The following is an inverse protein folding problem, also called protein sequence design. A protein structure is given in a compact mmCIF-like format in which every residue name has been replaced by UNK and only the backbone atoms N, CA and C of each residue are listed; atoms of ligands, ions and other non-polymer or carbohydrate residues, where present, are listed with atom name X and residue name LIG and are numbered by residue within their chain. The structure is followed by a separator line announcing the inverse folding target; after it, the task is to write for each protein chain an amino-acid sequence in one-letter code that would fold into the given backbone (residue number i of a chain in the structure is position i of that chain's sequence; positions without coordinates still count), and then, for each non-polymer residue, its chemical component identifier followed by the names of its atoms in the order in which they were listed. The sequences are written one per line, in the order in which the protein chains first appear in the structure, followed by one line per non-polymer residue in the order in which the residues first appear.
data_IF_958110574600
#
_entry.id   IF_958110574600
#
_cell.length_a   1.000
_cell.length_b   1.000
_cell.length_c   1.000
_cell.angle_alpha   90.00
_cell.angle_beta   90.00
_cell.angle_gamma   90.00
#
_symmetry.space_group_name_H-M   'P 1'
#
loop_
_entity.id
_entity.type
_entity.pdbx_description
1 polymer ?
#
# COMPACT_ATOMS: atom_id res chain seq x y z
N UNK A 1 3.57 10.14 12.26
CA UNK A 1 3.69 8.89 12.21
C UNK A 1 3.59 8.86 14.31
N UNK A 2 4.63 9.43 14.89
CA UNK A 2 4.32 9.25 16.50
C UNK A 2 2.40 9.65 17.00
N UNK A 3 2.49 10.75 16.44
CA UNK A 3 1.53 11.46 16.67
C UNK A 3 -0.09 10.55 16.29
N UNK A 4 -0.17 9.56 15.34
CA UNK A 4 -0.96 8.74 14.81
C UNK A 4 -1.05 7.42 15.83
N UNK A 5 0.22 7.03 16.25
CA UNK A 5 0.45 5.43 17.10
C UNK A 5 0.28 5.94 18.47
N UNK A 6 0.38 7.47 18.64
CA UNK A 6 1.03 7.53 20.34
C UNK A 6 1.78 7.56 20.99
N UNK A 7 2.91 6.66 20.36
CA UNK A 7 4.11 6.02 20.71
C UNK A 7 5.12 6.13 19.83
N UNK A 8 6.35 6.05 20.31
CA UNK A 8 7.65 6.30 19.31
C UNK A 8 8.41 5.01 19.69
N UNK A 9 8.96 4.30 18.60
CA UNK A 9 9.98 3.36 18.99
C UNK A 9 11.69 3.40 18.91
N UNK A 10 12.58 3.13 20.44
CA UNK A 10 13.68 3.52 20.28
C UNK A 10 14.74 2.65 19.46
N UNK A 11 14.08 1.82 18.44
CA UNK A 11 15.12 1.44 17.58
C UNK A 11 15.20 2.92 16.29
N UNK A 12 16.05 3.06 16.00
CA UNK A 12 16.55 3.93 14.83
C UNK A 12 16.20 3.27 12.94
N UNK A 13 15.87 4.28 12.31
CA UNK A 13 15.79 4.41 11.48
C UNK A 13 14.81 3.31 10.78
N UNK A 14 15.26 2.19 9.61
CA UNK A 14 14.02 0.97 9.61
C UNK A 14 13.23 0.35 10.77
N UNK A 15 14.27 -0.33 11.28
CA UNK A 15 13.94 -1.01 12.37
C UNK A 15 12.60 -0.52 13.62
N UNK A 16 12.53 0.99 13.60
CA UNK A 16 11.98 1.60 14.09
C UNK A 16 10.30 1.55 13.45
N UNK A 17 10.73 2.30 12.21
CA UNK A 17 9.62 1.92 11.40
C UNK A 17 8.53 0.37 11.38
N UNK A 18 9.28 -0.48 11.36
CA UNK A 18 8.82 -2.22 11.47
C UNK A 18 8.37 -1.73 12.58
N UNK A 19 8.86 -1.84 13.92
CA UNK A 19 8.75 -2.45 15.01
C UNK A 19 6.96 -1.10 15.15
N UNK A 20 6.94 0.08 14.94
CA UNK A 20 5.63 1.28 15.08
C UNK A 20 4.56 0.04 14.11
N UNK A 21 4.98 -0.05 12.69
CA UNK A 21 4.17 -0.56 12.46
C UNK A 21 3.70 -2.32 12.45
N UNK A 22 3.97 -2.60 13.21
CA UNK A 22 3.51 -4.54 13.78
C UNK A 22 2.59 -4.03 15.11
N UNK A 23 3.32 -2.52 15.81
CA UNK A 23 2.40 -2.52 17.25
C UNK A 23 1.09 -1.60 16.47
N UNK A 24 0.98 -1.02 15.73
CA UNK A 24 0.09 -0.63 14.84
C UNK A 24 -1.11 -1.41 14.93
N UNK A 25 -0.76 -2.70 14.55
CA UNK A 25 -1.93 -4.24 14.30
C UNK A 25 -2.27 -4.71 15.43
N UNK A 26 -1.09 -4.41 16.44
CA UNK A 26 -1.74 -5.01 18.37
C UNK A 26 -2.37 -4.41 18.88
N UNK A 27 -2.36 -2.74 18.63
CA UNK A 27 -3.34 -2.17 20.19
C UNK A 27 -4.27 -2.13 19.51
N UNK A 28 -5.30 -2.73 18.94
CA UNK A 28 -6.83 -2.25 19.40
C UNK A 28 -7.75 -1.64 18.24
N UNK A 29 -7.03 -1.18 17.29
CA UNK A 29 -7.51 -0.34 16.18
C UNK A 29 -7.93 -1.69 15.28
N UNK A 30 -9.15 -0.91 14.60
CA UNK A 30 -9.88 -1.71 13.69
C UNK A 30 -8.65 -1.36 12.27
N UNK A 31 -9.59 -2.46 10.82
CA UNK A 31 -8.64 -2.49 10.21
C UNK A 31 -8.33 -0.60 9.48
N UNK A 32 -9.95 -0.36 9.56
CA UNK A 32 -10.05 0.91 8.64
C UNK A 32 -9.32 1.92 9.70
N UNK A 33 -9.34 2.39 10.86
CA UNK A 33 -8.38 2.77 11.89
C UNK A 33 -7.06 2.86 11.25
N UNK A 34 -6.96 1.87 11.10
CA UNK A 34 -5.28 1.59 10.97
C UNK A 34 -4.89 2.08 9.48
N UNK A 35 -5.42 1.39 8.58
CA UNK A 35 -5.64 2.48 6.98
C UNK A 35 -5.82 4.00 7.03
N UNK A 36 -6.76 4.47 7.95
CA UNK A 36 -7.08 6.16 7.73
C UNK A 36 -5.26 6.87 8.44
N UNK A 37 -5.22 5.98 9.43
CA UNK A 37 -3.90 6.24 10.03
C UNK A 37 -2.23 6.46 9.22
N UNK A 38 -2.43 5.01 8.84
CA UNK A 38 -1.08 5.17 7.70
C UNK A 38 -1.61 5.97 6.26
N UNK A 39 -3.01 6.16 5.51
CA UNK A 39 -2.90 7.55 4.63
C UNK A 39 -2.79 8.83 5.12
N UNK A 40 -3.17 9.33 6.45
CA UNK A 40 -2.70 10.05 7.07
C UNK A 40 -0.83 10.63 7.15
N UNK A 41 -0.55 9.35 6.96
CA UNK A 41 1.22 9.29 7.39
C UNK A 41 1.59 9.40 6.08
N UNK A 42 0.90 8.64 5.08
CA UNK A 42 1.52 9.00 3.34
C UNK A 42 1.59 10.26 2.93
N UNK A 43 0.22 10.83 3.86
CA UNK A 43 0.18 12.50 2.64
C UNK A 43 1.02 13.48 3.47
N UNK A 44 1.19 12.88 4.84
CA UNK A 44 2.29 14.24 5.76
C UNK A 44 3.30 13.98 5.04
N UNK A 45 4.14 12.87 4.20
CA UNK A 45 5.29 13.22 3.51
C UNK A 45 5.28 13.44 2.46
N UNK A 46 4.07 14.44 1.52
CA UNK A 46 4.14 14.91 0.27
C UNK A 46 3.72 16.50 0.50
N UNK A 47 4.40 17.14 -0.12
CA UNK A 47 4.03 18.99 0.15
C UNK A 47 2.46 19.65 -0.12
N UNK A 48 1.82 19.46 0.67
CA UNK A 48 0.57 19.93 0.38
C UNK A 48 0.37 20.83 -1.05
N UNK A 49 1.07 21.36 -1.56
CA UNK A 49 1.17 22.08 -2.86
C UNK A 49 1.61 21.12 -3.91
N UNK A 50 1.98 20.45 -4.01
CA UNK A 50 2.56 19.37 -4.32
C UNK A 50 1.18 17.95 -5.26
N UNK A 51 -0.03 18.00 -3.61
CA UNK A 51 -1.12 16.97 -3.73
C UNK A 51 -2.17 18.16 -4.34
N UNK A 52 -2.30 19.25 -4.18
CA UNK A 52 -3.04 20.49 -4.44
C UNK A 52 -3.28 20.33 -6.01
N UNK A 53 -1.64 20.21 -6.94
CA UNK A 53 -1.43 20.41 -8.10
C UNK A 53 -1.63 19.02 -9.07
N UNK A 54 -1.90 17.73 -8.06
CA UNK A 54 -1.79 16.65 -8.81
C UNK A 54 -3.34 16.27 -8.72
N UNK A 55 -4.10 16.74 -7.86
CA UNK A 55 -5.67 16.76 -7.64
C UNK A 55 -6.35 17.64 -8.90
N UNK A 56 -5.47 18.71 -9.01
CA UNK A 56 -6.37 20.14 -9.94
C UNK A 56 -6.04 19.27 -11.28
N UNK A 57 -4.78 19.30 -11.70
CA UNK A 57 -4.51 18.14 -12.71
C UNK A 57 -5.11 17.05 -13.01
N UNK A 58 -5.56 16.36 -12.30
CA UNK A 58 -5.83 14.72 -12.45
C UNK A 58 -7.36 14.50 -12.24
N UNK A 59 -8.13 15.54 -11.80
CA UNK A 59 -9.46 15.38 -11.41
C UNK A 59 -10.09 15.25 -12.29
N UNK A 60 -10.11 16.70 -13.22
CA UNK A 60 -11.01 16.15 -14.49
C UNK A 60 -11.05 14.93 -15.12
N UNK A 61 -9.81 14.35 -15.47
CA UNK A 61 -9.10 13.67 -16.09
C UNK A 61 -10.02 11.86 -15.15
N UNK A 62 -9.80 11.93 -14.04
CA UNK A 62 -10.23 11.07 -13.44
C UNK A 62 -12.03 10.73 -13.37
N UNK A 63 -12.47 11.75 -13.65
CA UNK A 63 -13.81 12.30 -13.74
C UNK A 63 -14.70 11.72 -15.12
N UNK A 64 -13.63 11.20 -16.40
CA UNK A 64 -14.03 10.63 -17.19
C UNK A 64 -14.19 11.62 -18.73
N UNK A 65 -14.78 12.84 -18.24
CA UNK A 65 -14.54 13.74 -18.94
C UNK A 65 -13.41 14.15 -20.29
N UNK A 66 -12.58 14.16 -20.04
CA UNK A 66 -11.67 14.91 -20.97
C UNK A 66 -10.51 13.68 -21.25
N UNK A 67 -10.42 12.57 -20.37
CA UNK A 67 -9.66 11.40 -21.18
C UNK A 67 -10.40 11.27 -22.54
N UNK A 68 -11.87 11.35 -23.01
CA UNK A 68 -12.24 11.55 -23.82
C UNK A 68 -12.20 12.15 -24.79
N UNK A 69 -11.18 13.67 -24.32
CA UNK A 69 -11.69 14.53 -25.31
C UNK A 69 -9.96 14.75 -26.33
N UNK A 70 -8.71 13.75 -25.65
CA UNK A 70 -7.86 13.98 -25.91
C UNK A 70 -7.62 13.16 -27.77
N UNK A 71 -7.90 13.07 -28.48
CA UNK A 71 -7.19 12.30 -29.69
C UNK A 71 -6.02 12.05 -29.58
N UNK A 72 -5.48 11.08 -29.06
CA UNK A 72 -4.19 10.79 -29.36
C UNK A 72 -3.48 9.34 -28.40
N UNK A 73 -2.51 8.65 -28.72
CA UNK A 73 -2.56 7.47 -27.91
C UNK A 73 -1.98 7.75 -26.26
N UNK A 74 -1.69 8.81 -26.37
CA UNK A 74 -0.74 9.80 -25.09
C UNK A 74 -1.80 10.43 -24.35
N UNK A 75 -2.67 10.02 -23.34
CA UNK A 75 -3.34 10.17 -22.54
C UNK A 75 -2.66 10.95 -21.28
N UNK A 76 -2.83 12.40 -20.81
CA UNK A 76 -2.21 12.35 -19.05
C UNK A 76 -2.47 11.52 -18.04
N UNK A 77 -3.02 10.86 -18.18
CA UNK A 77 -3.06 9.68 -17.22
C UNK A 77 -2.36 8.59 -17.33
N UNK A 78 -2.09 8.47 -18.90
CA UNK A 78 -0.71 7.33 -19.18
C UNK A 78 0.91 7.87 -18.92
N UNK A 79 1.12 8.92 -19.40
CA UNK A 79 2.33 10.05 -18.76
C UNK A 79 2.25 10.23 -17.36
N UNK A 80 1.50 10.24 -16.41
CA UNK A 80 1.64 10.14 -15.13
C UNK A 80 1.47 8.79 -13.86
N UNK A 81 0.78 8.08 -15.11
CA UNK A 81 1.23 6.34 -14.21
C UNK A 81 2.16 6.19 -14.51
N UNK A 82 2.92 6.19 -16.02
CA UNK A 82 4.26 5.83 -16.20
C UNK A 82 5.73 6.57 -15.56
N UNK A 83 4.97 8.23 -15.22
CA UNK A 83 6.03 8.94 -14.09
C UNK A 83 6.20 8.92 -12.96
N UNK A 84 4.76 8.15 -12.31
CA UNK A 84 4.18 7.71 -11.04
C UNK A 84 5.09 7.02 -10.51
N UNK A 85 5.50 5.47 -11.73
CA UNK A 85 6.02 4.42 -11.39
C UNK A 85 7.56 4.66 -11.43
N UNK A 86 8.08 5.30 -12.56
CA UNK A 86 9.65 5.15 -12.27
C UNK A 86 10.23 6.29 -11.07
N UNK A 87 8.58 7.12 -10.80
CA UNK A 87 9.24 7.81 -9.92
C UNK A 87 9.52 6.94 -8.28
N UNK A 88 8.20 5.82 -8.22
CA UNK A 88 8.10 5.15 -6.85
C UNK A 88 9.37 3.86 -7.18
N UNK A 89 9.67 3.50 -8.24
CA UNK A 89 10.82 2.87 -8.40
C UNK A 89 12.11 3.33 -8.41
N UNK A 90 12.00 4.34 -8.45
CA UNK A 90 13.72 5.20 -7.94
C UNK A 90 14.06 5.63 -6.40
N UNK A 91 12.74 6.34 -5.60
CA UNK A 91 12.98 6.50 -4.36
C UNK A 91 12.18 5.77 -3.44
N UNK A 92 11.64 4.24 -3.95
CA UNK A 92 10.74 3.70 -2.80
C UNK A 92 11.69 2.42 -2.21
N UNK A 93 12.60 2.69 -3.34
CA UNK A 93 13.81 0.81 -3.07
C UNK A 93 14.27 1.05 -1.46
N UNK A 94 14.36 2.07 -0.78
CA UNK A 94 14.51 1.89 0.42
C UNK A 94 13.82 1.17 1.83
N UNK A 95 12.21 1.34 1.21
CA UNK A 95 11.49 0.86 2.21
C UNK A 95 11.20 -0.32 1.42
N UNK A 96 11.13 -0.64 0.71
CA UNK A 96 10.40 -2.03 -0.62
C UNK A 96 11.57 -2.88 -0.52
N UNK A 97 12.94 -2.59 -0.95
CA UNK A 97 13.69 -3.49 -1.52
C UNK A 97 14.01 -3.08 -2.85
N UNK A 98 14.77 -4.11 -3.65
CA UNK A 98 15.30 -3.91 -5.16
C UNK A 98 13.85 -3.51 -5.72
N UNK A 99 13.49 -3.08 -6.89
CA UNK A 99 12.65 -3.11 -7.57
C UNK A 99 13.01 -2.18 -8.57
N UNK A 100 12.16 -2.90 -9.90
CA UNK A 100 11.82 -2.24 -11.24
C UNK A 100 10.73 -1.37 -12.13
N UNK A 101 11.01 -1.09 -13.32
CA UNK A 101 9.67 -0.57 -13.68
C UNK A 101 9.74 -2.19 -14.83
N UNK A 102 7.96 -2.19 -15.21
CA UNK A 102 8.08 -3.27 -15.84
C UNK A 102 6.70 -2.75 -16.98
N UNK A 103 5.96 -3.65 -17.52
CA UNK A 103 4.75 -3.21 -18.73
C UNK A 103 3.76 -3.96 -18.10
N UNK A 104 2.97 -3.26 -17.71
CA UNK A 104 1.52 -3.70 -17.19
C UNK A 104 0.32 -3.50 -18.13
N UNK A 105 -0.71 -4.27 -18.64
CA UNK A 105 -1.80 -4.55 -19.29
C UNK A 105 -2.85 -3.75 -18.91
N UNK A 106 -3.58 -2.47 -19.76
CA UNK A 106 -4.43 -2.02 -18.99
C UNK A 106 -6.02 -2.33 -19.15
N UNK A 107 -7.04 -2.18 -18.71
CA UNK A 107 -8.05 -2.21 -18.95
C UNK A 107 -8.55 -2.44 -20.16
N UNK A 108 -8.19 -1.63 -21.17
CA UNK A 108 -8.24 -1.39 -22.64
C UNK A 108 -7.51 -2.29 -23.31
N UNK A 109 -6.73 -3.19 -22.52
CA UNK A 109 -5.88 -3.93 -23.27
C UNK A 109 -4.62 -3.67 -23.88
N UNK A 110 -4.21 -2.04 -23.78
CA UNK A 110 -2.90 -1.38 -23.63
C UNK A 110 -1.82 -1.96 -23.19
N UNK A 111 -0.79 -2.15 -23.25
CA UNK A 111 0.77 -2.31 -22.65
C UNK A 111 0.99 -0.49 -22.33
N UNK A 112 1.57 -0.93 -21.06
CA UNK A 112 2.05 0.56 -20.48
C UNK A 112 3.08 0.54 -19.39
N UNK A 113 4.38 0.80 -19.68
CA UNK A 113 5.28 0.68 -18.74
C UNK A 113 5.06 1.63 -17.36
N UNK A 114 3.86 1.25 -16.44
CA UNK A 114 3.45 1.52 -15.44
C UNK A 114 3.82 1.00 -14.37
N UNK A 115 3.89 -0.07 -14.28
CA UNK A 115 4.39 -1.52 -13.62
C UNK A 115 5.81 -0.81 -12.50
N UNK A 116 5.72 -1.42 -11.57
CA UNK A 116 6.50 -1.66 -10.48
C UNK A 116 6.62 -3.04 -10.16
N UNK A 117 7.91 -3.76 -9.86
CA UNK A 117 7.80 -5.33 -9.79
C UNK A 117 9.03 -5.01 -8.79
N UNK A 118 8.25 -5.21 -7.73
CA UNK A 118 9.19 -5.75 -6.52
C UNK A 118 9.89 -7.04 -5.93
N UNK A 119 11.50 -7.43 -6.06
CA UNK A 119 11.62 -8.34 -6.54
C UNK A 119 11.24 -9.51 -4.85
N UNK A 120 11.67 -8.96 -4.09
CA UNK A 120 11.25 -9.04 -2.76
C UNK A 120 11.18 -8.07 -1.54
N UNK A 121 10.03 -8.25 -1.37
CA UNK A 121 9.41 -7.07 -0.17
C UNK A 121 9.89 -6.85 1.18
N UNK A 122 11.30 -5.99 1.27
CA UNK A 122 11.79 -6.05 2.47
C UNK A 122 10.47 -5.60 3.91
N UNK A 123 9.73 -4.13 3.65
CA UNK A 123 8.68 -4.16 4.15
C UNK A 123 7.96 -5.67 4.74
N UNK A 124 7.56 -6.34 4.15
CA UNK A 124 6.75 -7.60 4.04
C UNK A 124 7.66 -8.71 4.92
N UNK A 125 8.93 -8.97 4.31
CA UNK A 125 9.65 -9.73 5.07
C UNK A 125 10.00 -9.58 6.52
N UNK A 126 10.60 -8.16 7.07
CA UNK A 126 10.73 -7.86 8.08
C UNK A 126 10.37 -7.61 8.89
N UNK A 127 8.61 -7.18 8.15
CA UNK A 127 6.82 -7.21 9.29
C UNK A 127 6.90 -8.71 9.87
N UNK A 128 7.37 -9.22 8.70
CA UNK A 128 6.29 -10.92 9.05
C UNK A 128 4.96 -11.23 9.08
N UNK A 129 4.38 -10.26 8.91
CA UNK A 129 2.72 -10.30 8.88
C UNK A 129 2.46 -9.49 8.02
N UNK A 130 1.43 -10.37 7.57
CA UNK A 130 0.23 -10.05 6.54
C UNK A 130 -0.15 -8.90 6.57
N UNK A 131 -1.36 -8.33 7.78
CA UNK A 131 -1.98 -7.61 8.00
C UNK A 131 -0.97 -6.02 8.22
N UNK A 132 0.13 -6.51 8.57
CA UNK A 132 0.49 -5.14 8.24
C UNK A 132 1.38 -4.79 6.58
N UNK A 133 1.57 -5.77 5.83
CA UNK A 133 1.34 -5.55 4.48
C UNK A 133 0.13 -4.68 3.43
N UNK A 134 -0.97 -5.83 4.43
CA UNK A 134 -2.63 -5.45 3.51
C UNK A 134 -2.91 -3.81 4.40
N UNK A 135 -2.97 -3.87 5.33
CA UNK A 135 -3.13 -2.54 6.20
C UNK A 135 -2.46 -0.92 6.36
N UNK A 136 -1.43 -1.57 6.41
CA UNK A 136 -0.13 -0.42 6.23
C UNK A 136 0.22 -0.14 5.49
N UNK A 137 0.36 -0.39 4.32
CA UNK A 137 0.93 -0.69 2.82
C UNK A 137 0.28 -0.68 1.86
N UNK A 138 -0.27 -1.49 1.45
CA UNK A 138 -1.68 -2.03 0.47
C UNK A 138 -2.85 -0.99 0.18
N UNK A 139 -3.35 -1.39 1.13
CA UNK A 139 -4.96 -0.56 1.17
C UNK A 139 -5.00 1.12 1.33
N UNK A 140 -3.84 1.30 2.06
CA UNK A 140 -3.79 2.74 2.16
C UNK A 140 -3.11 3.62 1.10
N UNK A 141 -1.93 2.91 0.58
CA UNK A 141 -1.16 3.23 -0.79
C UNK A 141 -2.36 3.53 -1.70
N UNK A 142 -3.27 2.56 -2.34
CA UNK A 142 -4.40 2.54 -3.40
C UNK A 142 -5.20 3.45 -2.85
N UNK A 143 -5.49 3.87 -1.81
CA UNK A 143 -6.52 4.60 -1.34
C UNK A 143 -5.59 6.10 -1.47
N UNK A 144 -4.73 6.67 -1.18
CA UNK A 144 -3.99 7.36 -1.29
C UNK A 144 -3.43 7.61 -2.60
N UNK A 145 -2.89 7.21 -3.41
CA UNK A 145 -2.98 7.01 -4.69
C UNK A 145 -4.20 7.64 -5.61
N UNK A 146 -5.18 7.18 -5.51
CA UNK A 146 -6.72 7.39 -5.81
C UNK A 146 -6.82 8.56 -5.26
N UNK A 147 -7.30 8.56 -3.84
CA UNK A 147 -7.50 10.00 -3.43
C UNK A 147 -6.94 11.53 -3.69
N UNK A 148 -5.97 11.23 -3.07
CA UNK A 148 -4.79 12.50 -3.73
C UNK A 148 -4.04 12.25 -4.84
N UNK A 149 -3.50 11.77 -5.21
CA UNK A 149 -2.90 11.30 -6.70
C UNK A 149 -3.82 11.67 -7.95
N UNK A 150 -4.98 10.89 -7.78
CA UNK A 150 -6.06 11.06 -9.05
C UNK A 150 -5.54 9.35 -9.82
N UNK A 151 -4.37 8.60 -9.57
CA UNK A 151 -4.38 7.86 -10.29
C UNK A 151 -4.79 6.31 -9.59
N UNK A 152 -5.34 5.41 -10.32
CA UNK A 152 -5.54 4.16 -10.14
C UNK A 152 -4.45 3.19 -9.55
N UNK A 153 -4.32 2.89 -8.03
CA UNK A 153 -3.38 1.57 -8.13
C UNK A 153 -3.63 -0.01 -7.73
N UNK A 154 -3.31 -1.10 -8.23
CA UNK A 154 -3.38 -2.30 -7.58
C UNK A 154 -2.40 -2.81 -7.24
N UNK A 155 -2.32 -3.46 -6.34
CA UNK A 155 -1.07 -3.76 -5.62
C UNK A 155 -1.51 -5.39 -5.28
N UNK A 156 -0.45 -6.12 -5.47
CA UNK A 156 -0.85 -7.58 -5.81
C UNK A 156 0.62 -8.08 -5.09
N UNK A 157 0.75 -8.48 -3.77
CA UNK A 157 1.43 -8.95 -3.02
C UNK A 157 1.61 -10.21 -3.02
N UNK A 158 2.65 -11.07 -3.25
CA UNK A 158 2.92 -11.99 -3.09
C UNK A 158 3.14 -12.82 -1.65
N UNK A 159 2.49 -13.80 -0.91
CA UNK A 159 2.91 -14.03 0.09
C UNK A 159 3.73 -15.44 0.07
N UNK A 160 4.18 -16.11 -0.80
CA UNK A 160 4.73 -17.19 -0.93
C UNK A 160 6.00 -17.07 -1.21
N UNK A 161 6.62 -15.64 -1.94
CA UNK A 161 8.28 -15.44 -2.05
C UNK A 161 8.27 -14.03 -1.79
N UNK A 162 7.49 -13.51 -1.27
CA UNK A 162 7.47 -12.11 -0.88
C UNK A 162 7.62 -10.99 -2.27
N UNK A 163 7.40 -11.24 -2.93
CA UNK A 163 7.08 -10.53 -4.32
C UNK A 163 6.33 -9.72 -4.21
N UNK A 164 5.74 -8.20 -4.72
CA UNK A 164 5.02 -7.26 -5.20
C UNK A 164 4.66 -6.66 -6.43
N UNK A 165 3.70 -6.63 -6.82
CA UNK A 165 3.68 -6.32 -8.31
C UNK A 165 2.64 -5.04 -7.83
N UNK A 166 2.83 -3.55 -8.48
CA UNK A 166 2.50 -2.46 -8.45
C UNK A 166 1.94 -2.01 -10.03
N UNK A 167 0.89 -1.94 -9.92
CA UNK A 167 0.16 -2.01 -11.30
C UNK A 167 -0.47 -0.34 -11.12
N UNK A 168 -0.09 1.25 -12.06
CA UNK A 168 0.22 1.80 -12.31
C UNK A 168 -1.21 2.46 -12.74
N UNK A 169 -2.43 2.82 -13.01
CA UNK A 169 -3.33 2.98 -13.74
C UNK A 169 -4.43 1.67 -13.72
N UNK A 170 -4.51 0.54 -12.95
CA UNK A 170 -5.53 -0.26 -12.66
C UNK A 170 -5.75 -0.33 -11.26
N UNK A 171 -7.58 -0.07 -11.86
CA UNK A 171 -8.12 0.32 -10.62
C UNK A 171 -8.33 -1.51 -9.70
N UNK A 172 -7.93 -1.38 -8.37
CA UNK A 172 -7.90 -2.46 -7.68
C UNK A 172 -9.56 -3.13 -7.58
N UNK A 173 -9.37 -5.03 -7.62
CA UNK A 173 -10.84 -5.58 -7.39
C UNK A 173 -11.73 -4.95 -6.35
N UNK A 174 -12.58 -5.41 -6.32
CA UNK A 174 -13.69 -5.00 -4.78
C UNK A 174 -12.83 -5.73 -3.93
N UNK A 175 -12.87 -5.09 -2.47
CA UNK A 175 -12.36 -5.90 -1.40
C UNK A 175 -12.64 -7.61 -1.30
N UNK A 176 -13.91 -7.89 -1.44
CA UNK A 176 -14.26 -9.30 -1.49
C UNK A 176 -14.03 -10.07 -2.79
N UNK A 177 -13.34 -9.53 -3.63
CA UNK A 177 -12.96 -10.61 -4.78
C UNK A 177 -11.54 -9.95 -4.35
N UNK A 178 -10.69 -9.30 -3.60
CA UNK A 178 -9.46 -9.35 -3.84
C UNK A 178 -8.62 -10.43 -3.27
N UNK A 179 -7.87 -11.22 -3.73
CA UNK A 179 -7.18 -12.24 -3.26
C UNK A 179 -6.13 -12.27 -2.11
N UNK A 180 -5.54 -11.23 -1.82
CA UNK A 180 -4.64 -11.13 -1.06
C UNK A 180 -4.99 -10.35 0.35
N UNK A 181 -6.65 -10.17 0.49
CA UNK A 181 -7.12 -9.97 1.63
C UNK A 181 -7.81 -11.55 2.28
N UNK A 182 -7.72 -12.63 1.14
CA UNK A 182 -8.28 -13.69 1.68
C UNK A 182 -7.24 -14.61 2.15
N UNK A 183 -6.05 -14.67 2.02
CA UNK A 183 -5.12 -15.08 2.66
C UNK A 183 -4.67 -15.28 4.13
N UNK A 184 -4.75 -16.57 4.68
CA UNK A 184 -4.16 -16.27 5.59
C UNK A 184 -3.18 -16.09 6.25
N UNK A 185 -3.00 -15.78 7.62
CA UNK A 185 -1.79 -15.33 8.74
C UNK A 185 -0.43 -16.20 8.17
N UNK A 186 0.55 -15.51 7.54
CA UNK A 186 1.77 -16.61 7.62
C UNK A 186 2.55 -16.95 8.59
N UNK A 187 2.84 -18.61 8.46
CA UNK A 187 3.02 -19.45 9.48
C UNK A 187 4.54 -18.18 10.57
N UNK A 188 5.13 -17.48 9.89
CA UNK A 188 6.10 -17.10 10.72
C UNK A 188 5.42 -15.80 11.54
N UNK A 189 4.56 -15.17 11.05
CA UNK A 189 3.42 -14.41 11.52
C UNK A 189 3.71 -13.91 13.69
N UNK A 190 4.85 -13.08 13.85
CA UNK A 190 4.93 -13.34 15.38
C UNK A 190 3.90 -13.02 15.93
N UNK A 191 3.21 -11.78 15.58
CA UNK A 191 1.45 -11.71 16.20
C UNK A 191 0.69 -12.76 16.40
N UNK A 192 0.09 -13.71 15.04
CA UNK A 192 -0.11 -15.14 15.36
C UNK A 192 0.36 -15.86 16.38
N UNK A 193 1.90 -16.31 16.30
CA UNK A 193 2.15 -16.92 17.41
C UNK A 193 1.93 -16.78 19.02
N UNK A 194 2.18 -15.28 18.76
CA UNK A 194 2.20 -14.88 20.53
C UNK A 194 0.45 -14.86 20.94
N UNK A 195 -0.32 -14.57 20.02
CA UNK A 195 -1.87 -15.02 20.14
C UNK A 195 -1.81 -16.55 20.37
N UNK A 196 -1.61 -17.46 19.60
CA UNK A 196 -1.66 -19.16 20.12
C UNK A 196 -1.15 -19.38 21.55
N UNK A 197 0.16 -18.28 21.74
CA UNK A 197 0.89 -18.55 23.06
C UNK A 197 -0.09 -18.03 23.82
N UNK A 198 -1.25 -16.72 23.65
CA UNK A 198 -1.85 -16.38 24.82
C UNK A 198 -3.47 -16.55 25.01
N UNK A 199 -3.26 -17.66 23.91
CA UNK A 199 -5.15 -18.19 23.62
C UNK A 199 -5.28 -19.37 24.56
N UNK A 200 -3.86 -19.89 25.22
CA UNK A 200 -4.21 -21.56 25.87
C UNK A 200 -4.79 -20.96 27.56
N UNK A 201 -5.25 -19.85 27.66
CA UNK A 201 -5.77 -19.18 28.95
C UNK A 201 -6.50 -17.72 28.63
N UNK A 202 -7.95 -17.91 29.09
CA UNK A 202 -8.28 -16.59 29.55
C UNK A 202 -8.99 -15.89 28.48
N UNK A 203 -9.98 -15.25 28.28
CA UNK A 203 -10.67 -14.24 27.95
C UNK A 203 -9.99 -13.15 27.01
N UNK A 204 -10.01 -13.53 25.77
CA UNK A 204 -9.26 -12.55 24.56
C UNK A 204 -9.21 -11.40 23.48
N UNK A 205 -10.34 -11.07 24.71
CA UNK A 205 -10.98 -9.83 23.96
C UNK A 205 -9.96 -7.97 24.30
N UNK A 206 -8.56 -8.39 23.71
CA UNK A 206 -7.86 -7.37 23.56
C UNK A 206 -6.59 -7.28 23.06
N UNK A 207 -6.43 -8.40 22.23
CA UNK A 207 -5.66 -9.12 21.28
C UNK A 207 -5.80 -9.70 20.01
N UNK A 208 -6.84 -9.06 19.44
CA UNK A 208 -7.72 -9.52 17.87
C UNK A 208 -6.63 -8.49 16.88
N UNK A 209 -5.70 -8.92 16.26
CA UNK A 209 -5.26 -8.92 15.13
C UNK A 209 -6.29 -8.47 14.07
N UNK A 210 -6.05 -7.11 13.58
CA UNK A 210 -7.39 -7.04 12.29
C UNK A 210 -7.10 -7.46 11.34
N UNK A 211 -7.57 -9.02 11.03
CA UNK A 211 -7.02 -9.55 9.83
C UNK A 211 -7.89 -8.57 8.64
N UNK A 212 -8.04 -8.32 8.04
CA UNK A 212 -9.04 -7.85 6.48
C UNK A 212 -10.22 -8.43 6.68
#
# INVERSE_FOLDING_TARGET
MVEEVGWDSEKPGYNGLIEVANRLMVKGKSALETEQSAVRVLRSLFPPLLLVLFKALLAPIANGQLASMMVGEFTLVTFFATSVARATALSCQWLMGPCSVNSVILSNGKSLSSGVFVEKCKYLEESKCLGVCINTCKLPTQTFFKDHMGVDLYMEPNFEDYSCQFNFGVSPPPLDTDKALKEPCLDICTNARRRKELGTGSSTDGLQCPQV
#
